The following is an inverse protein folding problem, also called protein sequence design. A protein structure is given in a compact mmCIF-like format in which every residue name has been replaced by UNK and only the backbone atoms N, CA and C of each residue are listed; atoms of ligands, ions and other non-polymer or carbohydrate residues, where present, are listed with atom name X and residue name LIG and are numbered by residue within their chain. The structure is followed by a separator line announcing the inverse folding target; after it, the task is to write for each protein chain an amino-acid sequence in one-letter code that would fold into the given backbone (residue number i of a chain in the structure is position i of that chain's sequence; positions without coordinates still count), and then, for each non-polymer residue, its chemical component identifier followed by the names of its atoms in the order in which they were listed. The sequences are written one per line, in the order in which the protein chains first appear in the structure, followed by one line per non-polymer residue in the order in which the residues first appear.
data_IF_456968301362
#
_entry.id   IF_456968301362
#
_cell.length_a   1.000
_cell.length_b   1.000
_cell.length_c   1.000
_cell.angle_alpha   90.00
_cell.angle_beta   90.00
_cell.angle_gamma   90.00
#
_symmetry.space_group_name_H-M   'P 1'
#
loop_
_entity.id
_entity.type
_entity.pdbx_description
1 polymer ?
#
# COMPACT_ATOMS: atom_id res chain seq x y z
N UNK A 1 38.33 43.68 59.18
CA UNK A 1 37.47 43.96 58.04
C UNK A 1 37.83 43.49 57.10
N UNK A 2 37.74 41.95 56.57
CA UNK A 2 38.21 41.56 55.44
C UNK A 2 37.07 41.52 54.42
N UNK A 3 36.87 41.59 53.55
CA UNK A 3 36.13 41.18 52.51
C UNK A 3 36.65 39.67 51.81
N UNK A 4 35.25 38.67 51.60
CA UNK A 4 35.37 37.67 50.64
C UNK A 4 34.90 38.09 49.58
N UNK A 5 35.76 38.00 48.27
CA UNK A 5 35.05 37.51 47.48
C UNK A 5 34.72 36.10 46.99
N UNK A 6 33.25 35.91 46.27
CA UNK A 6 32.82 35.20 46.07
C UNK A 6 33.20 34.63 44.57
N UNK A 7 33.42 34.09 44.31
CA UNK A 7 33.32 33.35 42.73
C UNK A 7 32.43 32.43 42.15
N UNK A 8 31.80 33.49 41.39
CA UNK A 8 30.90 32.61 40.55
C UNK A 8 31.38 31.74 39.45
N UNK A 9 31.02 30.68 39.45
CA UNK A 9 31.08 29.33 38.14
C UNK A 9 29.93 29.76 37.76
N UNK A 10 29.95 29.94 36.69
CA UNK A 10 29.13 30.18 35.52
C UNK A 10 29.11 28.55 34.95
N UNK A 11 28.19 28.02 35.25
CA UNK A 11 27.99 26.63 33.91
C UNK A 11 27.00 27.01 32.66
N UNK A 12 28.07 27.25 31.60
CA UNK A 12 27.34 27.24 30.38
C UNK A 12 27.20 25.82 30.22
N UNK A 13 25.50 25.46 30.19
CA UNK A 13 25.05 24.31 29.26
C UNK A 13 25.43 24.39 27.45
N UNK A 14 26.24 24.38 27.11
CA UNK A 14 26.47 23.80 25.76
C UNK A 14 25.56 22.68 25.13
N UNK A 15 24.30 23.11 24.40
CA UNK A 15 23.49 22.93 23.84
C UNK A 15 23.96 22.08 22.29
N UNK A 16 25.24 21.09 22.11
CA UNK A 16 25.67 20.34 20.70
C UNK A 16 24.45 19.97 20.46
N UNK A 17 24.22 20.92 19.48
CA UNK A 17 23.15 19.97 18.18
C UNK A 17 24.20 18.85 17.55
N UNK A 18 23.91 18.27 18.03
CA UNK A 18 24.83 16.97 17.22
C UNK A 18 23.62 17.15 15.55
N UNK A 19 23.75 17.25 15.06
CA UNK A 19 23.61 17.49 13.65
C UNK A 19 23.73 15.83 12.93
N UNK A 20 22.87 15.13 12.91
CA UNK A 20 23.48 13.87 12.58
C UNK A 20 23.13 14.03 11.23
N UNK A 21 24.50 13.77 10.66
CA UNK A 21 24.96 13.56 9.32
C UNK A 21 24.39 11.85 9.49
N UNK A 22 23.57 11.83 8.62
CA UNK A 22 22.76 10.70 7.85
C UNK A 22 24.01 10.43 6.86
N UNK A 23 24.63 9.21 6.91
CA UNK A 23 25.89 8.66 6.28
C UNK A 23 24.64 8.59 5.07
N UNK A 24 24.61 9.31 4.19
CA UNK A 24 23.63 9.14 2.72
C UNK A 24 24.59 7.62 2.04
N UNK A 25 23.96 6.72 2.30
CA UNK A 25 23.90 5.46 2.02
C UNK A 25 23.69 5.74 0.61
N UNK A 26 25.21 5.64 -0.27
CA UNK A 26 24.42 5.17 -1.29
C UNK A 26 22.98 3.99 -1.49
N UNK A 27 22.23 4.50 -2.21
CA UNK A 27 21.69 3.53 -2.51
C UNK A 27 21.98 2.71 -3.49
N UNK A 28 22.15 1.49 -3.59
CA UNK A 28 22.32 0.61 -4.68
C UNK A 28 21.03 0.41 -5.09
N UNK A 29 20.83 0.92 -6.13
CA UNK A 29 19.90 0.48 -7.38
C UNK A 29 19.38 -0.95 -7.09
N UNK A 30 17.95 -1.45 -7.03
CA UNK A 30 17.74 -3.09 -7.16
C UNK A 30 18.13 -2.91 -8.21
N UNK A 31 18.73 -4.42 -8.81
CA UNK A 31 19.00 -4.63 -9.99
C UNK A 31 17.86 -5.36 -10.52
N UNK A 32 17.86 -4.55 -11.85
CA UNK A 32 16.64 -4.73 -12.95
C UNK A 32 16.61 -6.76 -13.06
N UNK A 33 16.12 -7.51 -12.67
CA UNK A 33 16.29 -8.94 -12.67
C UNK A 33 14.92 -9.72 -13.57
N UNK A 34 14.07 -8.65 -14.22
CA UNK A 34 12.84 -9.25 -14.55
C UNK A 34 12.62 -9.48 -16.33
N UNK A 35 12.42 -10.38 -16.76
CA UNK A 35 11.97 -10.01 -18.23
C UNK A 35 10.27 -9.77 -18.60
N UNK A 36 9.49 -9.08 -17.22
CA UNK A 36 8.37 -8.76 -17.37
C UNK A 36 8.28 -7.46 -17.76
N UNK A 37 8.16 -7.39 -19.31
CA UNK A 37 7.63 -6.01 -20.19
C UNK A 37 6.77 -5.69 -19.80
N UNK A 38 6.32 -4.20 -18.93
CA UNK A 38 5.16 -3.79 -18.76
C UNK A 38 4.13 -4.07 -20.09
N UNK A 39 3.11 -4.97 -20.24
CA UNK A 39 1.95 -5.15 -20.55
C UNK A 39 0.70 -4.34 -20.40
N UNK A 40 0.88 -3.28 -20.57
CA UNK A 40 -0.31 -2.31 -19.98
C UNK A 40 -1.60 -2.96 -20.66
N UNK A 41 -2.89 -2.72 -20.67
CA UNK A 41 -3.91 -2.84 -21.40
C UNK A 41 -4.36 -1.63 -22.22
N UNK A 42 -3.90 -0.49 -21.83
CA UNK A 42 -4.06 0.33 -22.63
C UNK A 42 -2.45 0.92 -23.63
N UNK A 43 -2.15 1.34 -24.76
CA UNK A 43 -0.67 1.39 -25.00
C UNK A 43 -0.43 2.84 -24.71
N UNK A 44 -1.26 3.88 -24.24
CA UNK A 44 -0.83 5.22 -24.43
C UNK A 44 -1.59 5.63 -23.41
N UNK A 45 -1.12 7.07 -22.10
CA UNK A 45 -1.02 7.58 -21.27
C UNK A 45 -2.38 8.34 -21.71
N UNK A 46 -2.76 8.58 -23.08
CA UNK A 46 -4.00 9.40 -23.69
C UNK A 46 -5.25 8.64 -23.17
N UNK A 47 -4.83 7.47 -23.90
CA UNK A 47 -6.19 6.41 -24.02
C UNK A 47 -6.54 6.03 -22.84
N UNK A 48 -5.97 6.04 -21.48
CA UNK A 48 -5.87 5.67 -20.28
C UNK A 48 -6.91 6.78 -19.54
N UNK A 49 -6.00 8.55 -19.97
CA UNK A 49 -7.21 9.38 -19.54
C UNK A 49 -8.74 9.52 -20.09
N UNK A 50 -8.52 9.02 -21.08
CA UNK A 50 -10.22 9.43 -21.67
C UNK A 50 -11.50 8.97 -20.90
N UNK A 51 -10.99 7.63 -20.93
CA UNK A 51 -11.89 7.24 -19.75
C UNK A 51 -12.22 6.92 -18.36
N UNK A 52 -11.29 8.19 -18.38
CA UNK A 52 -11.52 8.81 -16.73
C UNK A 52 -11.68 9.98 -16.44
N UNK A 53 -12.37 10.74 -17.78
CA UNK A 53 -13.18 12.27 -18.19
C UNK A 53 -14.31 12.24 -17.46
N UNK A 54 -14.86 10.76 -17.35
CA UNK A 54 -16.11 11.00 -16.42
C UNK A 54 -16.43 11.42 -14.70
N UNK A 55 -14.96 11.69 -14.36
CA UNK A 55 -14.53 11.39 -12.75
C UNK A 55 -13.59 13.07 -12.80
N UNK A 56 -14.36 14.11 -12.72
CA UNK A 56 -13.21 15.45 -13.10
C UNK A 56 -12.41 15.74 -11.75
N UNK A 57 -13.07 14.83 -10.59
CA UNK A 57 -12.05 15.54 -9.04
C UNK A 57 -10.90 14.51 -8.96
N UNK A 58 -11.13 13.43 -9.59
CA UNK A 58 -10.00 12.31 -9.75
C UNK A 58 -9.14 12.98 -10.37
N UNK A 59 -9.55 12.94 -12.19
CA UNK A 59 -9.06 13.44 -13.12
C UNK A 59 -8.15 14.55 -12.90
N UNK A 60 -8.33 16.06 -12.20
CA UNK A 60 -8.02 16.73 -11.84
C UNK A 60 -6.52 16.63 -11.03
N UNK A 61 -7.24 15.71 -9.62
CA UNK A 61 -6.04 15.34 -9.00
C UNK A 61 -5.00 14.65 -9.07
N UNK A 62 -5.33 13.24 -10.01
CA UNK A 62 -4.51 12.94 -11.28
C UNK A 62 -3.45 13.23 -11.96
N UNK A 63 -4.07 14.02 -13.01
CA UNK A 63 -3.16 14.14 -14.40
C UNK A 63 -2.92 16.07 -14.20
N UNK A 64 -3.81 17.39 -13.88
CA UNK A 64 -3.52 18.36 -14.00
C UNK A 64 -2.37 18.78 -13.19
N UNK A 65 -2.28 18.38 -11.94
CA UNK A 65 -1.36 18.70 -11.06
C UNK A 65 0.06 17.99 -11.40
N UNK A 66 -0.25 16.93 -11.77
CA UNK A 66 1.05 16.22 -12.46
C UNK A 66 1.55 16.22 -13.78
N UNK A 67 0.71 17.10 -14.36
CA UNK A 67 1.44 16.83 -16.38
C UNK A 67 2.42 17.39 -16.72
N UNK A 68 3.15 17.56 -15.75
CA UNK A 68 4.78 18.03 -15.81
C UNK A 68 5.96 17.38 -15.58
N UNK A 69 4.57 15.90 -14.74
CA UNK A 69 5.79 14.98 -14.26
C UNK A 69 5.68 13.47 -15.48
N UNK A 70 6.73 12.79 -15.74
CA UNK A 70 6.91 11.49 -16.34
C UNK A 70 5.48 10.77 -16.50
N UNK A 71 4.64 10.29 -17.40
CA UNK A 71 3.63 10.22 -16.70
C UNK A 71 2.08 10.26 -16.44
N UNK A 72 3.02 11.57 -16.34
CA UNK A 72 1.64 12.72 -15.25
C UNK A 72 1.36 12.06 -13.84
N UNK A 73 2.77 11.30 -13.64
CA UNK A 73 2.99 10.69 -11.84
C UNK A 73 2.19 9.28 -12.18
N UNK A 74 1.62 9.02 -13.04
CA UNK A 74 0.68 6.94 -13.28
C UNK A 74 2.02 6.37 -13.66
N UNK A 75 1.73 4.85 -12.74
CA UNK A 75 2.45 4.21 -13.29
C UNK A 75 1.87 2.80 -13.35
N UNK A 76 2.20 2.11 -14.33
CA UNK A 76 1.60 1.18 -14.83
C UNK A 76 1.84 -0.41 -14.39
N UNK A 77 0.56 -0.89 -14.13
CA UNK A 77 0.76 -2.32 -13.25
C UNK A 77 0.89 -3.57 -14.16
N UNK A 78 2.22 -3.95 -13.97
CA UNK A 78 3.05 -4.58 -14.61
C UNK A 78 2.54 -6.61 -14.30
N UNK A 79 2.18 -7.20 -15.60
CA UNK A 79 2.49 -8.60 -15.13
C UNK A 79 0.35 -8.86 -15.65
N UNK A 80 0.28 -7.74 -15.72
CA UNK A 80 -2.06 -8.06 -15.65
C UNK A 80 -2.05 -9.34 -17.44
N UNK A 81 -1.17 -9.20 -18.10
CA UNK A 81 -0.83 -9.88 -19.49
C UNK A 81 -0.56 -11.20 -19.14
N UNK A 82 0.70 -10.95 -18.28
CA UNK A 82 1.30 -12.24 -18.01
C UNK A 82 2.52 -11.93 -17.14
N UNK A 83 2.84 -12.94 -16.11
CA UNK A 83 3.90 -13.07 -15.40
C UNK A 83 4.51 -14.40 -14.52
N UNK A 84 6.04 -14.22 -14.69
CA UNK A 84 6.99 -15.00 -13.61
C UNK A 84 6.39 -15.64 -12.74
N UNK A 85 6.39 -16.74 -12.23
CA UNK A 85 6.08 -16.88 -10.87
C UNK A 85 6.38 -18.31 -11.25
N UNK A 86 5.63 -19.23 -9.90
CA UNK A 86 5.91 -20.86 -9.29
C UNK A 86 4.47 -21.24 -9.19
N UNK A 87 4.12 -22.26 -9.55
CA UNK A 87 2.94 -23.28 -9.74
C UNK A 87 2.74 -23.79 -8.41
N UNK A 88 1.57 -24.86 -8.39
CA UNK A 88 1.45 -25.37 -6.83
C UNK A 88 2.59 -26.85 -6.53
N UNK A 89 3.51 -26.97 -7.79
CA UNK A 89 4.73 -27.82 -7.47
C UNK A 89 6.37 -27.39 -7.21
N UNK A 90 6.12 -25.97 -7.40
CA UNK A 90 7.39 -25.20 -6.98
C UNK A 90 7.93 -25.22 -8.55
N UNK A 91 7.01 -25.39 -9.25
CA UNK A 91 8.06 -24.90 -10.98
C UNK A 91 7.60 -23.79 -11.48
N UNK A 92 8.76 -22.93 -12.16
CA UNK A 92 8.97 -22.25 -12.70
C UNK A 92 7.60 -22.24 -14.10
N UNK A 93 6.51 -20.59 -13.85
CA UNK A 93 5.72 -21.21 -15.03
C UNK A 93 5.19 -19.59 -15.25
N UNK A 94 4.28 -19.41 -16.12
CA UNK A 94 3.57 -18.37 -16.25
C UNK A 94 2.12 -18.12 -15.89
N UNK A 95 1.45 -17.36 -14.81
CA UNK A 95 0.43 -16.50 -14.84
C UNK A 95 -0.25 -15.71 -15.44
N UNK A 96 -0.83 -15.77 -16.50
CA UNK A 96 -1.96 -14.82 -17.28
C UNK A 96 -3.01 -14.02 -16.19
N UNK A 97 -3.01 -14.55 -15.31
CA UNK A 97 -4.75 -14.32 -14.15
C UNK A 97 -3.83 -13.37 -13.05
N UNK A 98 -2.84 -12.91 -12.89
CA UNK A 98 -2.95 -11.85 -11.84
C UNK A 98 -3.26 -10.54 -11.49
N UNK A 99 -3.63 -10.86 -10.45
CA UNK A 99 -4.86 -9.67 -9.59
C UNK A 99 -4.34 -8.68 -9.22
N UNK A 100 -3.56 -7.19 -9.20
CA UNK A 100 -3.42 -6.41 -8.22
C UNK A 100 -4.09 -5.84 -6.99
N UNK A 101 -3.65 -6.17 -5.78
CA UNK A 101 -4.60 -5.82 -4.62
C UNK A 101 -4.11 -5.03 -3.78
N UNK A 102 -2.12 -4.97 -3.73
CA UNK A 102 -1.67 -3.92 -2.40
C UNK A 102 -0.58 -2.67 -3.31
N UNK A 103 -0.57 -1.51 -2.91
CA UNK A 103 0.13 -0.75 -2.97
C UNK A 103 0.78 -0.15 -2.16
N UNK A 104 2.39 0.22 -2.14
CA UNK A 104 3.13 1.09 -0.83
C UNK A 104 4.33 1.88 -2.04
N UNK A 105 4.72 2.98 -1.66
CA UNK A 105 5.62 3.63 -1.96
C UNK A 105 6.63 3.01 -0.75
N UNK A 106 8.12 2.45 -1.11
CA UNK A 106 9.27 2.18 -0.61
C UNK A 106 10.47 3.03 -1.23
N UNK A 107 10.83 3.69 -0.15
CA UNK A 107 11.44 4.74 -0.83
C UNK A 107 11.69 5.35 -2.35
N UNK A 108 12.94 4.77 -3.16
CA UNK A 108 12.60 5.22 -4.39
C UNK A 108 12.21 4.41 -5.68
N UNK A 109 10.95 3.28 -4.97
CA UNK A 109 10.32 2.62 -5.52
C UNK A 109 8.54 2.78 -5.44
N UNK A 110 8.06 2.25 -6.27
CA UNK A 110 6.66 1.85 -5.99
C UNK A 110 6.30 -0.13 -5.89
N UNK A 111 5.69 -0.42 -4.78
CA UNK A 111 5.64 -1.59 -4.88
C UNK A 111 4.22 -2.28 -4.93
N UNK A 112 3.71 -3.09 -5.91
CA UNK A 112 2.08 -3.54 -6.39
C UNK A 112 2.66 -5.28 -5.98
N UNK A 113 1.32 -5.44 -5.02
CA UNK A 113 1.23 -6.86 -4.68
C UNK A 113 -0.28 -7.60 -5.41
N UNK A 114 0.23 -8.89 -5.81
CA UNK A 114 -0.86 -9.39 -6.89
C UNK A 114 -0.77 -10.90 -6.77
N UNK A 115 -2.56 -11.01 -6.28
CA UNK A 115 -2.38 -12.27 -6.24
C UNK A 115 -2.99 -13.46 -7.58
N UNK A 116 -2.96 -14.49 -8.11
CA UNK A 116 -3.46 -15.26 -8.95
C UNK A 116 -4.79 -15.72 -8.68
N UNK A 117 -5.79 -14.75 -9.33
CA UNK A 117 -7.13 -15.20 -9.44
C UNK A 117 -7.77 -16.48 -9.14
N UNK A 118 -7.11 -17.79 -10.00
CA UNK A 118 -7.38 -18.73 -9.53
C UNK A 118 -6.51 -19.55 -8.91
N UNK A 119 -5.91 -19.39 -7.90
CA UNK A 119 -4.79 -19.67 -6.95
C UNK A 119 -3.87 -21.02 -7.52
N UNK A 120 -3.52 -21.02 -8.42
CA UNK A 120 -1.93 -21.36 -9.17
C UNK A 120 -1.25 -21.72 -8.75
N UNK A 121 -0.85 -20.39 -8.59
CA UNK A 121 0.82 -19.94 -8.34
C UNK A 121 0.50 -19.04 -7.67
N UNK A 122 2.08 -18.52 -6.72
CA UNK A 122 1.85 -17.62 -6.31
C UNK A 122 1.96 -16.83 -6.19
N UNK A 123 1.63 -15.57 -4.86
CA UNK A 123 1.38 -14.35 -5.11
C UNK A 123 3.20 -13.52 -5.00
N UNK A 124 2.58 -12.41 -5.91
CA UNK A 124 3.76 -11.57 -6.04
C UNK A 124 3.51 -10.19 -5.91
N UNK A 125 4.75 -9.73 -5.73
CA UNK A 125 4.95 -8.38 -5.55
C UNK A 125 5.93 -7.74 -6.67
N UNK A 126 5.29 -6.49 -7.64
CA UNK A 126 5.74 -5.89 -8.61
C UNK A 126 6.85 -4.63 -8.13
N UNK A 127 8.02 -4.65 -8.56
CA UNK A 127 8.93 -3.43 -8.09
C UNK A 127 8.91 -2.22 -9.45
N UNK A 128 9.07 -0.93 -9.75
CA UNK A 128 8.85 -0.13 -10.54
C UNK A 128 9.46 1.12 -9.50
N UNK A 129 10.24 1.27 -10.33
CA UNK A 129 11.21 2.77 -10.08
C UNK A 129 10.12 3.80 -9.81
N UNK A 130 10.25 4.73 -8.71
CA UNK A 130 9.81 5.55 -8.56
C UNK A 130 9.70 6.75 -9.84
N UNK A 131 10.67 7.33 -10.01
CA UNK A 131 11.15 8.36 -11.18
C UNK A 131 11.52 7.98 -12.04
N UNK A 132 11.70 6.30 -12.92
CA UNK A 132 11.65 6.66 -13.87
C UNK A 132 10.22 5.70 -14.87
N UNK A 133 9.56 5.20 -14.01
CA UNK A 133 8.26 4.93 -14.03
C UNK A 133 8.93 3.14 -14.31
N UNK A 134 9.95 2.83 -14.74
CA UNK A 134 10.34 1.66 -15.09
C UNK A 134 10.36 0.49 -14.27
N UNK A 135 9.30 -0.45 -14.77
CA UNK A 135 9.72 -2.31 -13.88
C UNK A 135 10.78 -2.54 -13.67
N UNK A 136 11.25 -2.90 -12.77
CA UNK A 136 12.55 -3.21 -12.15
C UNK A 136 12.45 -4.98 -11.85
N UNK A 137 11.85 -5.19 -11.11
CA UNK A 137 11.77 -6.71 -10.75
C UNK A 137 10.33 -7.33 -10.51
N UNK A 138 10.02 -8.55 -10.25
CA UNK A 138 9.04 -9.57 -9.93
C UNK A 138 9.53 -9.97 -8.72
N UNK A 139 9.09 -10.39 -7.17
CA UNK A 139 9.07 -10.67 -6.82
C UNK A 139 7.93 -11.80 -5.84
N UNK A 140 8.50 -13.02 -6.42
CA UNK A 140 7.96 -14.46 -5.84
C UNK A 140 7.55 -14.65 -4.45
N UNK A 141 6.63 -14.40 -4.00
CA UNK A 141 6.38 -14.84 -2.66
C UNK A 141 6.26 -16.44 -2.52
N UNK A 142 6.51 -16.85 -1.35
CA UNK A 142 6.37 -18.40 -1.06
C UNK A 142 5.28 -18.76 -0.68
N UNK A 143 3.98 -17.66 -0.71
CA UNK A 143 2.51 -18.29 -0.47
C UNK A 143 1.88 -17.93 -1.83
N UNK A 144 0.42 -18.26 -1.79
CA UNK A 144 -0.47 -17.75 -2.55
C UNK A 144 -1.73 -17.23 -1.84
N UNK A 145 -1.07 -16.32 -0.69
CA UNK A 145 -2.54 -15.59 0.09
C UNK A 145 -2.48 -14.69 -1.04
N UNK A 146 -3.93 -13.79 -1.20
CA UNK A 146 -4.58 -12.94 -1.57
C UNK A 146 -3.79 -11.19 -1.07
N UNK A 147 -2.97 -11.29 -0.45
CA UNK A 147 -2.34 -10.32 -0.29
C UNK A 147 -2.57 -8.55 -0.57
N UNK A 148 -3.82 -8.66 -0.23
CA UNK A 148 -4.64 -7.69 0.14
C UNK A 148 -3.97 -6.24 0.27
N UNK A 149 -3.18 -6.03 0.78
CA UNK A 149 -2.46 -4.77 1.39
C UNK A 149 -1.28 -5.21 1.82
N UNK A 150 -0.03 -3.78 1.30
CA UNK A 150 1.18 -3.90 1.73
C UNK A 150 1.27 -2.31 2.46
N UNK A 151 2.30 -2.24 3.33
CA UNK A 151 2.77 -1.54 3.78
C UNK A 151 4.26 -1.10 4.13
N UNK A 152 4.69 -0.24 4.19
CA UNK A 152 6.35 0.71 4.41
C UNK A 152 6.83 0.90 6.07
N UNK A 153 6.82 0.32 6.58
CA UNK A 153 7.92 0.50 7.94
C UNK A 153 8.91 1.31 7.40
N UNK A 154 9.15 2.57 6.71
CA UNK A 154 10.63 3.03 6.72
C UNK A 154 11.64 3.63 7.97
N UNK A 155 11.40 3.26 9.46
CA UNK A 155 11.80 3.33 9.92
C UNK A 155 12.97 2.05 10.13
N UNK A 156 11.86 0.81 10.54
CA UNK A 156 12.79 -0.30 10.33
C UNK A 156 13.05 -0.94 8.98
N UNK A 157 12.52 -0.06 8.19
CA UNK A 157 12.89 -0.88 6.79
C UNK A 157 12.39 -1.94 6.18
N UNK A 158 11.01 -2.14 6.91
CA UNK A 158 9.96 -3.95 6.17
C UNK A 158 9.03 -3.56 5.44
N UNK A 159 8.87 -4.29 4.74
CA UNK A 159 7.61 -4.05 3.79
C UNK A 159 6.81 -5.26 4.19
N UNK A 160 5.84 -4.74 5.02
CA UNK A 160 4.56 -5.51 5.57
C UNK A 160 3.40 -6.12 4.72
N UNK A 161 3.24 -7.15 4.29
CA UNK A 161 2.41 -8.12 3.33
C UNK A 161 0.83 -8.80 4.12
N UNK A 162 -0.25 -8.22 4.37
CA UNK A 162 -1.01 -8.96 4.30
C UNK A 162 -1.66 -11.00 3.53
N UNK A 163 -1.11 -11.32 4.71
CA UNK A 163 -0.75 -12.96 4.12
C UNK A 163 -1.59 -13.90 5.29
N UNK A 164 -1.87 -14.80 4.91
CA UNK A 164 -2.91 -16.40 5.36
C UNK A 164 -2.23 -17.26 5.71
N UNK A 165 -2.22 -17.68 6.76
CA UNK A 165 -2.00 -19.09 7.24
C UNK A 165 -3.41 -20.42 6.74
N UNK A 166 -2.80 -20.61 5.79
CA UNK A 166 -3.55 -21.90 4.51
C UNK A 166 -4.11 -23.33 5.70
N UNK A 167 -3.04 -23.47 6.26
CA UNK A 167 -3.23 -24.71 6.59
C UNK A 167 -4.53 -24.42 7.96
N UNK A 168 -4.28 -23.69 8.68
CA UNK A 168 -5.17 -23.13 9.92
C UNK A 168 -6.20 -21.98 9.83
N UNK A 169 -6.14 -22.19 8.63
CA UNK A 169 -7.50 -21.11 7.78
C UNK A 169 -7.56 -19.69 8.42
N UNK A 170 -6.76 -19.20 9.08
CA UNK A 170 -6.98 -17.74 9.71
C UNK A 170 -5.52 -16.70 8.92
N UNK A 171 -5.70 -15.52 9.10
CA UNK A 171 -4.93 -14.60 8.50
C UNK A 171 -3.39 -14.39 9.33
N UNK A 172 -2.39 -13.92 9.09
CA UNK A 172 -0.96 -13.92 9.26
C UNK A 172 -0.93 -12.48 8.51
N UNK A 173 0.57 -11.76 9.01
CA UNK A 173 1.13 -10.77 8.92
C UNK A 173 2.53 -10.90 8.89
N UNK A 174 2.87 -10.87 7.34
CA UNK A 174 4.70 -11.13 7.36
C UNK A 174 5.21 -9.69 6.35
N UNK A 175 6.65 -9.76 6.94
CA UNK A 175 7.24 -9.09 6.82
C UNK A 175 8.39 -9.50 5.74
N UNK A 176 8.75 -8.69 5.02
CA UNK A 176 10.77 -8.39 4.10
C UNK A 176 11.50 -7.45 4.50
N UNK A 177 12.29 -6.98 4.94
CA UNK A 177 13.54 -6.37 5.44
C UNK A 177 13.62 -5.95 3.62
N UNK A 178 13.85 -4.65 3.53
CA UNK A 178 14.23 -4.20 2.21
C UNK A 178 15.88 -4.42 1.48
N UNK A 179 16.69 -4.60 2.78
CA UNK A 179 18.21 -5.93 2.20
C UNK A 179 17.29 -7.22 1.50
N UNK A 180 16.37 -7.78 2.42
CA UNK A 180 15.97 -9.20 1.90
C UNK A 180 15.50 -9.10 0.07
N UNK A 181 14.69 -8.12 -0.17
CA UNK A 181 14.43 -7.64 -1.30
C UNK A 181 15.44 -7.53 -2.38
N UNK A 182 16.17 -6.15 -1.95
CA UNK A 182 17.37 -6.37 -2.70
C UNK A 182 18.33 -6.90 -2.99
N UNK A 183 18.33 -7.96 -2.28
CA UNK A 183 19.03 -9.13 -2.75
C UNK A 183 18.95 -10.23 -3.23
N UNK A 184 16.74 -10.22 -3.52
CA UNK A 184 16.18 -11.34 -4.18
C UNK A 184 16.63 -11.29 -5.76
N UNK A 185 16.90 -12.29 -6.24
CA UNK A 185 17.26 -12.17 -7.97
C UNK A 185 16.41 -13.64 -8.28
N UNK A 186 15.15 -14.02 -8.95
CA UNK A 186 14.57 -14.70 -9.70
C UNK A 186 14.84 -15.99 -10.56
N UNK A 187 15.53 -14.28 -11.34
CA UNK A 187 16.52 -15.20 -12.30
C UNK A 187 17.13 -16.01 -12.51
N UNK A 188 17.90 -16.07 -10.95
CA UNK A 188 19.36 -16.61 -10.35
C UNK A 188 18.78 -17.81 -9.36
N UNK A 189 17.59 -17.39 -9.08
CA UNK A 189 17.33 -18.90 -7.87
C UNK A 189 16.55 -19.23 -7.96
N UNK A 190 15.19 -19.40 -8.77
CA UNK A 190 14.33 -19.67 -9.43
C UNK A 190 13.65 -20.56 -8.42
N UNK A 191 13.76 -19.49 -7.16
CA UNK A 191 12.62 -19.59 -5.88
C UNK A 191 11.98 -18.86 -5.32
N UNK A 192 10.76 -18.90 -4.87
CA UNK A 192 10.17 -18.03 -4.10
C UNK A 192 11.05 -17.27 -2.93
N UNK A 193 10.79 -16.06 -2.82
CA UNK A 193 11.33 -15.29 -1.26
C UNK A 193 10.93 -16.00 0.00
N UNK A 194 11.40 -15.80 0.38
CA UNK A 194 11.01 -16.07 2.08
C UNK A 194 10.64 -14.55 3.12
N UNK A 195 9.62 -14.77 3.80
CA UNK A 195 9.80 -13.86 4.55
C UNK A 195 10.40 -13.72 6.01
N UNK A 196 11.23 -12.74 6.44
CA UNK A 196 11.97 -12.34 7.08
C UNK A 196 11.49 -12.67 8.69
N UNK A 197 9.89 -12.30 8.58
CA UNK A 197 9.52 -12.29 9.35
C UNK A 197 7.59 -12.78 9.13
N UNK A 198 7.40 -13.68 10.31
CA UNK A 198 5.56 -13.95 10.22
C UNK A 198 4.80 -13.93 11.37
N UNK A 199 3.95 -13.16 11.69
CA UNK A 199 2.83 -13.12 12.53
C UNK A 199 1.51 -13.37 12.40
N UNK A 200 1.41 -14.98 12.96
CA UNK A 200 -0.11 -15.51 13.21
C UNK A 200 -1.05 -14.39 13.73
N UNK A 201 -2.31 -14.39 13.00
CA UNK A 201 -3.14 -13.47 13.57
C UNK A 201 -4.66 -14.56 13.73
N UNK A 202 -4.71 -15.29 14.79
CA UNK A 202 -5.89 -16.17 14.95
C UNK A 202 -7.40 -15.32 15.16
N UNK A 203 -7.36 -14.54 15.82
CA UNK A 203 -8.39 -13.67 16.01
C UNK A 203 -8.78 -12.92 14.32
N UNK A 204 -8.39 -12.89 13.73
CA UNK A 204 -8.93 -13.04 12.27
C UNK A 204 -8.83 -13.91 11.37
N UNK A 205 -9.70 -14.00 10.75
CA UNK A 205 -10.20 -14.68 9.86
C UNK A 205 -9.08 -14.67 8.43
N UNK A 206 -9.71 -13.46 7.81
CA UNK A 206 -8.94 -12.72 6.87
C UNK A 206 -7.68 -11.11 7.28
N UNK A 207 -6.73 -11.25 6.40
CA UNK A 207 -6.42 -9.48 6.64
C UNK A 207 -6.47 -8.56 4.87
N UNK A 208 -7.73 -8.47 4.62
CA UNK A 208 -7.93 -7.46 3.63
C UNK A 208 -7.66 -6.63 3.19
N UNK A 209 -7.38 -5.87 4.11
CA UNK A 209 -6.35 -4.17 3.89
C UNK A 209 -5.48 -4.23 5.18
N UNK A 210 -4.65 -3.05 4.97
CA UNK A 210 -3.42 -2.68 5.64
C UNK A 210 -2.89 -1.91 5.73
N UNK A 211 -2.46 -0.98 6.25
CA UNK A 211 -1.48 0.59 6.49
C UNK A 211 -0.44 0.73 7.35
N UNK A 212 0.42 1.39 7.26
CA UNK A 212 1.59 1.71 8.62
C UNK A 212 1.75 2.82 8.51
N UNK A 213 1.44 3.39 10.26
CA UNK A 213 1.69 4.56 10.58
C UNK A 213 2.08 4.83 12.14
N UNK A 214 2.89 5.48 11.97
CA UNK A 214 3.70 6.30 13.15
C UNK A 214 3.95 4.64 14.44
N UNK A 215 4.89 3.68 14.06
CA UNK A 215 5.40 2.53 14.29
C UNK A 215 4.07 1.59 14.79
N UNK A 216 2.85 1.81 14.07
CA UNK A 216 1.93 0.67 14.36
C UNK A 216 1.60 0.57 12.54
N UNK A 217 1.38 -0.90 13.01
CA UNK A 217 0.83 -1.93 11.82
C UNK A 217 -0.69 -1.91 11.66
N UNK A 218 -1.87 -1.27 10.99
CA UNK A 218 -3.05 -1.68 10.70
C UNK A 218 -3.50 -2.27 9.95
N UNK A 219 -4.36 -3.80 10.64
CA UNK A 219 -4.47 -5.07 9.53
C UNK A 219 -6.32 -4.27 10.04
N UNK A 220 -6.94 -4.72 8.68
CA UNK A 220 -8.08 -4.70 8.49
C UNK A 220 -8.95 -5.92 7.83
N UNK A 221 -9.93 -5.89 8.30
CA UNK A 221 -11.33 -6.75 7.23
C UNK A 221 -12.67 -6.07 7.82
N UNK A 222 -13.44 -6.96 6.40
CA UNK A 222 -14.94 -6.29 6.62
C UNK A 222 -15.95 -7.47 6.34
N UNK A 223 -16.44 -7.35 7.32
CA UNK A 223 -17.61 -8.56 6.88
C UNK A 223 -18.62 -8.07 6.59
N UNK A 224 -18.93 -8.62 5.65
CA UNK A 224 -20.22 -7.98 4.49
C UNK A 224 -21.77 -8.11 4.88
N UNK A 225 -21.45 -9.48 5.88
CA UNK A 225 -22.74 -10.31 6.45
C UNK A 225 -23.07 -9.05 7.55
N UNK A 226 -22.30 -8.98 8.51
CA UNK A 226 -22.54 -7.99 9.50
C UNK A 226 -22.36 -6.57 9.53
N UNK A 227 -21.75 -5.98 8.30
CA UNK A 227 -21.63 -4.37 7.80
C UNK A 227 -20.41 -4.09 9.11
N UNK A 228 -19.60 -5.17 9.59
CA UNK A 228 -19.04 -4.80 10.63
C UNK A 228 -17.14 -4.32 10.01
N UNK A 229 -16.79 -3.49 10.03
CA UNK A 229 -15.32 -3.04 10.17
C UNK A 229 -14.34 -3.36 11.56
N UNK A 230 -13.72 -3.98 10.61
CA UNK A 230 -12.74 -4.40 12.30
C UNK A 230 -11.48 -3.71 11.72
N UNK A 231 -10.59 -3.30 13.00
CA UNK A 231 -9.03 -2.71 12.75
C UNK A 231 -8.14 -3.70 14.10
N UNK A 232 -7.16 -4.21 13.31
CA UNK A 232 -6.23 -4.61 14.83
C UNK A 232 -4.91 -4.09 14.52
N UNK A 233 -4.80 -3.56 15.62
CA UNK A 233 -3.67 -2.43 15.59
C UNK A 233 -2.67 -2.77 15.96
N UNK A 234 -1.41 -3.08 15.63
CA UNK A 234 -0.46 -3.72 16.21
C UNK A 234 1.15 -2.58 16.13
N UNK A 235 1.38 -2.33 17.52
CA UNK A 235 2.78 -1.65 17.59
C UNK A 235 3.86 -2.11 17.52
N UNK A 236 4.89 -1.78 16.84
CA UNK A 236 6.28 -2.48 16.52
C UNK A 236 7.67 -1.75 17.54
N UNK A 237 8.38 -2.77 17.50
CA UNK A 237 9.38 -2.64 18.66
C UNK A 237 10.68 -2.02 17.48
N UNK A 238 10.75 -0.76 17.96
CA UNK A 238 11.87 0.12 16.72
C UNK A 238 13.03 -0.79 16.00
N UNK A 239 13.36 -1.34 17.38
CA UNK A 239 15.11 -1.91 17.12
C UNK A 239 14.82 -3.67 16.50
N UNK A 240 13.76 -4.41 16.91
CA UNK A 240 13.26 -5.87 16.07
C UNK A 240 12.83 -5.55 14.71
N UNK A 241 12.28 -4.64 14.96
CA UNK A 241 10.85 -4.39 13.47
C UNK A 241 10.19 -5.59 13.30
N UNK A 242 9.72 -5.64 14.65
CA UNK A 242 8.82 -7.02 14.51
C UNK A 242 7.45 -6.49 15.72
N UNK A 243 6.40 -7.08 15.73
CA UNK A 243 5.15 -6.95 16.36
C UNK A 243 5.38 -7.03 17.98
N UNK A 244 4.89 -6.26 18.66
CA UNK A 244 5.05 -6.20 20.03
C UNK A 244 3.75 -7.00 20.62
N UNK A 245 3.99 -8.25 21.19
CA UNK A 245 3.09 -9.06 21.50
C UNK A 245 1.81 -8.23 22.64
N UNK A 246 2.68 -7.16 23.34
CA UNK A 246 2.10 -6.86 24.72
C UNK A 246 0.98 -5.54 24.20
N UNK A 247 1.13 -4.61 23.43
CA UNK A 247 0.39 -4.01 22.41
C UNK A 247 -0.58 -3.93 21.22
N UNK A 248 -1.44 -4.96 21.40
CA UNK A 248 -3.02 -5.12 20.41
C UNK A 248 -3.64 -3.96 20.84
N UNK A 249 -4.21 -3.15 19.73
CA UNK A 249 -5.58 -2.49 19.92
C UNK A 249 -6.74 -2.92 19.10
N UNK A 250 -8.00 -3.54 19.37
CA UNK A 250 -9.33 -3.77 18.21
C UNK A 250 -9.62 -2.63 18.08
N UNK A 251 -10.54 -1.97 17.30
CA UNK A 251 -11.34 -1.10 16.86
C UNK A 251 -12.22 -2.52 16.03
N UNK A 252 -13.92 -2.31 16.29
CA UNK A 252 -14.73 -2.83 15.24
C UNK A 252 -16.06 -2.28 15.68
N UNK A 253 -16.52 -1.74 14.49
CA UNK A 253 -17.82 -0.73 14.19
C UNK A 253 -18.61 -1.76 13.22
N UNK A 254 -19.83 -1.79 13.85
CA UNK A 254 -20.86 -3.01 13.32
C UNK A 254 -21.99 -1.75 12.51
N UNK A 255 -22.45 -2.49 10.96
CA UNK A 255 -23.67 -1.30 11.04
C UNK A 255 -22.53 -0.05 10.29
N UNK A 256 -21.59 -0.43 9.89
CA UNK A 256 -20.77 0.57 8.99
C UNK A 256 -21.43 0.97 7.69
N UNK A 257 -22.08 1.28 7.57
CA UNK A 257 -22.51 2.02 6.17
C UNK A 257 -22.30 3.27 5.32
N UNK A 258 -21.63 4.08 6.31
CA UNK A 258 -20.71 5.43 5.25
C UNK A 258 -20.15 5.36 4.02
N UNK A 259 -19.75 4.33 3.85
CA UNK A 259 -18.69 3.68 2.67
C UNK A 259 -19.28 2.85 1.74
N UNK A 260 -20.32 2.38 1.86
CA UNK A 260 -21.14 1.02 1.12
C UNK A 260 -21.04 -0.05 1.79
N UNK A 261 -20.55 -1.20 0.40
CA UNK A 261 -20.43 -2.49 1.39
C UNK A 261 -19.15 -3.00 1.57
N UNK A 262 -18.05 -2.58 0.87
CA UNK A 262 -16.70 -3.81 1.24
C UNK A 262 -15.94 -2.40 1.43
N UNK A 263 -14.90 -2.40 2.61
CA UNK A 263 -14.02 -1.36 2.87
C UNK A 263 -12.80 -2.29 2.35
N UNK A 264 -11.94 -1.70 0.62
CA UNK A 264 -11.03 -2.62 0.57
C UNK A 264 -9.00 -1.63 1.09
N UNK A 265 -9.44 -0.61 1.52
CA UNK A 265 -7.92 -0.52 1.77
C UNK A 265 -8.43 0.95 2.99
N UNK A 266 -7.28 1.33 3.53
CA UNK A 266 -6.68 2.20 4.25
C UNK A 266 -5.40 2.94 4.22
N UNK A 267 -5.80 4.29 4.48
CA UNK A 267 -4.60 5.24 4.06
C UNK A 267 -4.27 6.00 5.25
N UNK A 268 -3.48 6.45 5.71
CA UNK A 268 -2.80 6.97 7.51
C UNK A 268 -2.37 8.26 7.16
N UNK A 269 -2.73 9.53 7.12
CA UNK A 269 -1.56 10.72 7.60
C UNK A 269 -1.82 11.52 8.46
N UNK A 270 -1.11 12.66 8.74
CA UNK A 270 -0.77 13.82 9.69
C UNK A 270 -2.39 14.40 9.77
N UNK A 271 -3.26 14.78 8.87
CA UNK A 271 -4.27 15.52 8.79
C UNK A 271 -5.59 14.27 8.62
N UNK A 272 -5.82 13.08 7.47
CA UNK A 272 -6.28 12.56 7.30
C UNK A 272 -5.89 10.73 7.45
N UNK A 273 -7.50 10.25 8.13
CA UNK A 273 -7.88 8.72 7.48
C UNK A 273 -8.44 8.39 6.20
N UNK A 274 -8.04 8.01 5.17
CA UNK A 274 -8.62 7.66 4.22
C UNK A 274 -9.09 6.17 3.88
N UNK A 275 -10.52 5.90 3.85
CA UNK A 275 -10.81 4.26 3.44
C UNK A 275 -11.13 4.70 2.12
N UNK A 276 -10.83 3.52 1.38
CA UNK A 276 -11.70 3.03 0.00
C UNK A 276 -12.79 1.42 0.53
N UNK A 277 -13.45 1.94 -0.49
CA UNK A 277 -14.76 0.93 -0.51
C UNK A 277 -15.03 0.59 -2.17
N UNK A 278 -15.30 -0.48 -2.29
CA UNK A 278 -15.84 -1.22 -4.04
C UNK A 278 -16.61 -2.15 -3.61
N UNK A 279 -17.48 -1.85 -4.48
CA UNK A 279 -19.06 -2.84 -4.38
C UNK A 279 -19.01 -3.44 -5.62
N UNK A 280 -18.23 -4.24 -6.48
CA UNK A 280 -18.22 -5.45 -7.12
C UNK A 280 -18.59 -4.73 -8.45
N UNK A 281 -18.88 -5.13 -9.96
CA UNK A 281 -18.66 -4.95 -11.33
C UNK A 281 -19.61 -3.94 -11.69
N UNK A 282 -19.17 -2.59 -12.36
CA UNK A 282 -19.58 -1.59 -12.81
C UNK A 282 -20.33 -0.88 -11.75
N UNK A 283 -20.19 -1.37 -10.41
CA UNK A 283 -20.75 -0.25 -9.38
C UNK A 283 -19.60 0.81 -8.81
N UNK A 284 -19.56 2.03 -8.96
CA UNK A 284 -18.34 2.96 -8.79
C UNK A 284 -17.81 2.42 -6.86
N UNK A 285 -17.04 2.95 -7.07
CA UNK A 285 -15.92 3.24 -5.57
C UNK A 285 -16.38 4.47 -5.01
N UNK A 286 -15.68 4.28 -3.59
CA UNK A 286 -15.64 5.31 -2.56
C UNK A 286 -14.18 5.51 -2.27
N UNK A 287 -14.10 6.89 -2.25
CA UNK A 287 -12.85 7.14 -0.74
C UNK A 287 -14.15 7.80 0.30
N UNK A 288 -13.55 7.86 1.16
CA UNK A 288 -14.12 8.40 2.76
C UNK A 288 -12.78 9.19 3.40
N UNK A 289 -12.96 10.35 3.55
CA UNK A 289 -11.57 11.68 4.18
C UNK A 289 -12.39 11.11 5.67
N UNK A 290 -11.99 10.93 6.45
CA UNK A 290 -12.16 11.39 7.86
C UNK A 290 -11.04 12.38 8.34
N UNK A 291 -11.28 12.95 9.26
CA UNK A 291 -10.35 14.64 9.88
C UNK A 291 -9.37 13.53 11.03
N UNK A 292 -8.00 13.25 11.23
CA UNK A 292 -7.25 12.45 12.43
C UNK A 292 -7.60 13.47 13.66
N UNK A 293 -7.86 14.65 13.68
CA UNK A 293 -8.13 14.68 15.12
C UNK A 293 -9.43 13.80 16.04
N UNK A 294 -10.64 13.20 15.21
CA UNK A 294 -11.18 11.98 15.76
C UNK A 294 -10.66 10.97 16.05
N UNK A 295 -10.36 10.88 17.38
CA UNK A 295 -9.83 9.37 17.68
C UNK A 295 -11.17 8.41 18.14
N UNK A 296 -11.66 8.39 16.96
CA UNK A 296 -12.94 7.56 17.23
C UNK A 296 -13.61 7.92 15.84
N UNK A 297 -12.86 7.99 14.82
CA UNK A 297 -12.71 8.44 13.20
C UNK A 297 -14.03 7.25 12.90
N UNK A 298 -13.93 5.68 13.38
CA UNK A 298 -14.96 5.07 12.75
C UNK A 298 -16.55 5.31 13.16
N UNK A 299 -16.52 6.22 14.17
CA UNK A 299 -17.88 6.60 14.68
C UNK A 299 -18.40 7.62 14.12
N UNK A 300 -17.38 8.65 13.54
CA UNK A 300 -17.64 9.87 12.56
C UNK A 300 -18.06 9.31 11.39
N UNK A 301 -18.78 10.52 11.15
CA UNK A 301 -19.31 10.53 9.48
C UNK A 301 -17.86 11.02 8.59
N UNK A 302 -17.95 10.76 7.24
CA UNK A 302 -16.26 10.84 6.82
C UNK A 302 -16.47 12.39 6.44
N UNK A 303 -15.54 13.95 7.00
CA UNK A 303 -15.49 14.98 6.34
C UNK A 303 -15.93 14.85 4.79
N UNK A 304 -15.18 13.95 4.03
CA UNK A 304 -15.53 14.04 2.67
C UNK A 304 -15.59 12.53 1.93
N UNK A 305 -16.57 12.85 0.57
CA UNK A 305 -16.60 11.39 0.16
C UNK A 305 -16.34 11.50 -1.18
N UNK A 306 -15.42 11.06 -2.45
CA UNK A 306 -15.43 11.00 -3.39
C UNK A 306 -15.47 9.59 -4.44
N UNK A 307 -16.55 10.14 -5.35
CA UNK A 307 -17.05 9.04 -5.76
C UNK A 307 -15.66 8.43 -7.03
N UNK A 308 -15.53 6.93 -7.27
CA UNK A 308 -14.15 6.76 -8.08
C UNK A 308 -15.16 5.73 -8.96
N UNK A 309 -14.35 5.77 -10.57
CA UNK A 309 -14.34 3.97 -11.23
C UNK A 309 -14.47 2.84 -9.68
N UNK A 310 -15.27 1.72 -10.97
CA UNK A 310 -15.48 0.37 -9.77
C UNK A 310 -13.77 0.05 -9.61
N UNK A 311 -13.91 -1.04 -9.00
CA UNK A 311 -12.86 -2.07 -8.29
C UNK A 311 -11.71 -1.11 -7.75
N UNK A 312 -11.60 -0.03 -6.80
CA UNK A 312 -10.64 0.42 -6.37
C UNK A 312 -10.33 -0.46 -4.81
N UNK A 313 -8.99 -0.73 -4.90
CA UNK A 313 -8.54 -1.56 -4.26
C UNK A 313 -7.68 -0.72 -2.77
N UNK A 314 -6.36 -1.14 -2.72
CA UNK A 314 -5.80 -0.31 -2.06
C UNK A 314 -5.18 1.32 -2.27
N UNK A 315 -5.24 2.15 -1.32
CA UNK A 315 -4.80 3.38 -1.07
C UNK A 315 -3.73 3.57 -0.24
N UNK A 316 -2.75 4.55 -0.60
CA UNK A 316 -1.53 5.10 0.07
C UNK A 316 -1.24 6.06 0.13
N UNK A 317 -0.90 6.10 1.09
CA UNK A 317 -0.10 8.31 1.51
C UNK A 317 1.56 7.95 1.46
N UNK A 318 1.98 8.98 0.72
CA UNK A 318 3.42 8.72 0.54
C UNK A 318 3.96 9.83 1.71
N UNK A 319 3.48 10.45 2.62
CA UNK A 319 3.79 11.13 3.86
C UNK A 319 4.32 12.42 2.87
N UNK A 320 4.10 12.93 1.71
CA UNK A 320 3.89 14.08 1.16
C UNK A 320 2.80 14.97 0.17
N UNK A 321 1.74 14.56 0.83
CA UNK A 321 0.39 15.18 0.65
C UNK A 321 -0.03 14.19 -0.54
N UNK A 322 0.37 13.21 -0.97
CA UNK A 322 0.19 12.08 -2.20
C UNK A 322 -0.31 10.96 -1.61
N UNK A 323 -1.60 11.01 -2.27
CA UNK A 323 -2.72 9.67 -2.30
C UNK A 323 -2.69 8.50 -3.48
N UNK A 324 -1.70 7.52 -3.21
CA UNK A 324 -1.83 6.68 -4.75
C UNK A 324 -2.61 5.69 -4.18
N UNK A 325 -3.81 5.71 -5.72
CA UNK A 325 -5.05 4.86 -5.45
C UNK A 325 -4.59 3.51 -6.75
N UNK A 326 -4.90 2.16 -5.90
CA UNK A 326 -4.89 1.20 -6.99
C UNK A 326 -6.00 0.57 -7.51
N UNK A 327 -6.24 0.00 -8.79
CA UNK A 327 -7.32 -0.33 -8.96
C UNK A 327 -7.49 -2.02 -9.34
N UNK A 328 -8.14 -3.47 -9.50
CA UNK A 328 -7.99 -4.50 -9.72
C UNK A 328 -8.58 -4.59 -11.68
N UNK A 329 -9.66 -3.23 -11.55
CA UNK A 329 -10.48 -3.74 -13.41
C UNK A 329 -10.16 -4.22 -14.05
N UNK A 330 -8.61 -3.80 -14.56
CA UNK A 330 -7.90 -4.04 -15.22
C UNK A 330 -7.28 -5.70 -15.54
N UNK A 331 -7.30 -6.13 -14.13
CA UNK A 331 -7.21 -7.79 -13.73
C UNK A 331 -7.83 -8.57 -14.87
N UNK A 332 -7.26 -9.66 -15.44
CA UNK A 332 -7.65 -10.55 -16.39
C UNK A 332 -9.27 -10.88 -15.94
N UNK A 333 -9.76 -11.16 -14.66
CA UNK A 333 -10.57 -11.70 -14.26
C UNK A 333 -11.67 -11.00 -14.41
N UNK A 334 -11.37 -9.67 -14.30
CA UNK A 334 -12.36 -8.09 -14.58
C UNK A 334 -12.80 -7.63 -15.54
N UNK A 335 -11.78 -7.49 -16.47
CA UNK A 335 -11.71 -6.91 -17.72
C UNK A 335 -12.74 -7.08 -18.70
N UNK A 336 -13.65 -8.14 -18.64
CA UNK A 336 -14.78 -8.36 -19.49
C UNK A 336 -15.81 -7.48 -19.15
N UNK A 337 -16.22 -7.44 -17.56
CA UNK A 337 -17.27 -7.16 -17.03
C UNK A 337 -17.39 -5.90 -16.37
N UNK A 338 -16.35 -5.24 -16.60
CA UNK A 338 -16.26 -3.46 -16.29
C UNK A 338 -16.11 -2.85 -17.55
N UNK A 339 -16.74 -1.68 -17.76
CA UNK A 339 -17.27 -0.90 -17.95
C UNK A 339 -15.79 -0.23 -18.48
N UNK A 340 -14.70 0.44 -17.51
CA UNK A 340 -13.45 1.30 -17.21
C UNK A 340 -12.39 0.35 -16.71
N UNK A 341 -11.33 -0.03 -17.39
CA UNK A 341 -10.19 -0.91 -16.70
C UNK A 341 -9.23 0.02 -16.71
N UNK A 342 -8.82 0.30 -15.57
CA UNK A 342 -7.41 1.48 -14.50
C UNK A 342 -6.27 -0.02 -14.72
N UNK A 343 -5.52 0.32 -15.90
CA UNK A 343 -4.23 -0.39 -15.97
C UNK A 343 -2.53 0.11 -15.19
N UNK A 344 -3.21 1.26 -14.13
CA UNK A 344 -2.19 2.14 -13.33
C UNK A 344 -2.46 2.46 -11.92
N UNK A 345 -1.43 2.48 -11.63
CA UNK A 345 -1.53 2.95 -10.07
C UNK A 345 -1.60 4.78 -10.33
N UNK A 346 -2.71 5.45 -9.54
CA UNK A 346 -3.31 6.94 -9.63
C UNK A 346 -2.28 7.43 -8.57
N UNK A 347 -1.50 9.02 -8.85
CA UNK A 347 -0.93 9.22 -7.93
C UNK A 347 -1.99 10.69 -7.44
N UNK A 348 -2.67 10.93 -6.77
CA UNK A 348 -3.71 11.65 -6.50
C UNK A 348 -2.77 12.84 -5.48
N UNK A 349 -2.92 14.34 -5.75
CA UNK A 349 -3.04 15.39 -4.70
C UNK A 349 -3.78 15.55 -3.93
N UNK A 350 -3.74 15.08 -2.63
CA UNK A 350 -4.84 15.76 -1.44
C UNK A 350 -5.41 16.42 -1.59
N UNK A 351 -4.56 17.83 -1.53
CA UNK A 351 -5.31 19.12 -1.39
C UNK A 351 -6.51 19.12 -2.67
N UNK A 352 -6.26 18.91 -3.93
CA UNK A 352 -6.81 18.83 -5.25
C UNK A 352 -8.27 18.14 -4.73
N UNK A 353 -7.87 16.34 -4.16
CA UNK A 353 -8.95 16.22 -3.84
C UNK A 353 -10.54 16.40 -2.86
N UNK A 354 -9.70 17.00 -1.61
CA UNK A 354 -10.35 17.95 -0.30
C UNK A 354 -10.79 18.93 -1.11
N UNK A 355 -10.40 19.73 -1.46
CA UNK A 355 -11.10 21.37 -1.87
C UNK A 355 -12.13 21.38 -2.52
N UNK A 356 -12.16 19.87 -3.45
CA UNK A 356 -13.68 20.68 -4.96
C UNK A 356 -14.63 20.24 -3.95
N UNK A 357 -14.99 21.43 -4.07
CA UNK A 357 -16.58 21.87 -3.37
C UNK A 357 -17.39 21.91 -4.96
N UNK A 358 -18.33 20.72 -5.47
CA UNK A 358 -19.44 21.13 -6.48
C UNK A 358 -20.57 22.15 -5.71
N UNK A 359 -20.35 23.55 -6.73
CA UNK A 359 -21.45 24.12 -6.82
C UNK A 359 -22.76 23.39 -7.26
#
# INVERSE_FOLDING_TARGET
MKKKTLNGIAWVCAWGCALCFRPAFAMESIASTGTNVNPAIYETLEKQKKVLTNYPILFDASFDVYKSQKDEGTYVVPGLIRTETVDLHNQVDECADMTPQGVAVVDDYIMISAYCHEHKHNSVIYVLNKRSHLFVKTIILENRSHVGGIAYDPICRNLWVATKNEEEGHASVSSLKLATIDSYNFSKTRKPIRFDYVRQLPQMKNNTFMTYYDFEVYCGCFDKKTKTLSLYIYKIEPFSGRIDNRSTRTIRVAGYDFIGDICQGIAISDEYIVLSASNGPDQESMLAFFDRSDDYFLNAKPSKTITLPSRLEQVYFDGGGTLFLLFESAAKAYRQSESIDIDRVLKCDVDTLTRYVRY
#
